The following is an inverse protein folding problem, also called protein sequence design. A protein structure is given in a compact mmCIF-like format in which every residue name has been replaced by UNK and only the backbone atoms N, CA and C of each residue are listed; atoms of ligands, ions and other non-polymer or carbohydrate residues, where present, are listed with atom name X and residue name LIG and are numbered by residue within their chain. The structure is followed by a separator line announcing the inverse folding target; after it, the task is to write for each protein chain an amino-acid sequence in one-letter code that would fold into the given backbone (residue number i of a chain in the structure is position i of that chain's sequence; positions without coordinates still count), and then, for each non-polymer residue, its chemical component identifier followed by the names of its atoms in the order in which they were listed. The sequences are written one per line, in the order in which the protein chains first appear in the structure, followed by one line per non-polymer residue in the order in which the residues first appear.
data_IF_626001537748
#
_entry.id   IF_626001537748
#
_cell.length_a   1.000
_cell.length_b   1.000
_cell.length_c   1.000
_cell.angle_alpha   90.00
_cell.angle_beta   90.00
_cell.angle_gamma   90.00
#
_symmetry.space_group_name_H-M   'P 1'
#
loop_
_entity.id
_entity.type
_entity.pdbx_description
1 polymer ?
#
# COMPACT_ATOMS: atom_id res chain seq x y z
N UNK A 1 13.52 12.74 1.48
CA UNK A 1 12.50 12.35 2.21
C UNK A 1 11.36 11.45 0.93
N UNK A 2 10.47 10.70 2.12
CA UNK A 2 9.73 9.55 1.62
C UNK A 2 8.60 10.35 0.54
N UNK A 3 7.93 9.75 -0.35
CA UNK A 3 7.13 9.56 -1.20
C UNK A 3 5.88 9.35 -0.82
N UNK A 4 6.38 8.34 0.35
CA UNK A 4 5.10 7.50 0.98
C UNK A 4 4.50 8.39 2.17
N UNK A 5 3.21 8.50 2.03
CA UNK A 5 2.14 9.38 2.84
C UNK A 5 1.43 8.52 3.73
N UNK A 6 1.67 8.94 4.66
CA UNK A 6 0.55 8.03 6.08
C UNK A 6 -1.22 7.98 5.49
N UNK A 7 -1.70 6.80 5.89
CA UNK A 7 -2.74 7.15 5.93
C UNK A 7 -3.51 6.92 6.91
N UNK A 8 -4.75 7.02 7.75
CA UNK A 8 -5.31 6.20 8.73
C UNK A 8 -6.53 6.00 8.82
N UNK A 9 -7.28 5.69 9.96
CA UNK A 9 -8.92 5.14 9.61
C UNK A 9 -9.70 6.66 9.18
N UNK A 10 -9.28 7.77 9.74
CA UNK A 10 -10.27 8.93 9.61
C UNK A 10 -9.70 9.45 8.28
N UNK A 11 -8.42 9.25 7.70
CA UNK A 11 -8.45 9.87 6.01
C UNK A 11 -8.48 8.61 5.34
N UNK A 12 -9.02 7.51 5.55
CA UNK A 12 -8.94 6.45 4.44
C UNK A 12 -10.23 6.72 3.13
N UNK A 13 -11.17 7.35 3.68
CA UNK A 13 -12.42 7.20 2.60
C UNK A 13 -11.65 8.35 1.48
N UNK A 14 -10.93 9.55 2.16
CA UNK A 14 -10.35 10.95 1.26
C UNK A 14 -9.04 10.42 0.25
N UNK A 15 -8.39 9.38 1.26
CA UNK A 15 -7.21 9.21 0.25
C UNK A 15 -7.07 7.86 -0.20
N UNK A 16 -8.14 6.90 -0.06
CA UNK A 16 -7.85 6.25 -0.97
C UNK A 16 -9.52 5.42 -1.93
N UNK A 17 -10.45 5.62 -1.15
CA UNK A 17 -11.87 5.57 -1.70
C UNK A 17 -12.33 6.66 -2.44
N UNK A 18 -12.24 7.59 -2.23
CA UNK A 18 -12.11 8.81 -3.22
C UNK A 18 -11.46 8.77 -4.41
N UNK A 19 -9.83 8.57 -4.02
CA UNK A 19 -9.00 8.52 -5.00
C UNK A 19 -9.25 8.53 -5.95
N UNK A 20 -8.55 8.97 -7.14
CA UNK A 20 -8.30 8.53 -8.73
C UNK A 20 -7.19 8.25 -8.92
N UNK A 21 -7.27 7.37 -10.17
CA UNK A 21 -5.71 6.53 -10.49
C UNK A 21 -5.69 4.81 -9.25
N UNK A 22 -4.66 4.64 -9.79
CA UNK A 22 -4.15 3.71 -8.91
C UNK A 22 -3.29 3.96 -7.06
N UNK A 23 -3.81 3.31 -6.52
CA UNK A 23 -3.39 3.54 -5.15
C UNK A 23 -2.70 2.18 -4.32
N UNK A 24 -1.65 1.94 -4.05
CA UNK A 24 -0.79 1.04 -3.43
C UNK A 24 -1.14 1.47 -1.42
N UNK A 25 -1.41 0.63 -0.99
CA UNK A 25 -1.04 0.62 0.71
C UNK A 25 -0.61 -0.43 1.11
N UNK A 26 0.57 0.30 2.02
CA UNK A 26 1.54 -0.86 2.70
C UNK A 26 1.20 -0.63 4.33
N UNK A 27 0.41 -2.19 4.55
CA UNK A 27 -0.18 -2.13 5.74
C UNK A 27 0.82 -2.48 6.82
N UNK A 28 1.55 -1.75 7.68
CA UNK A 28 2.89 -2.04 9.03
C UNK A 28 2.48 -2.16 9.96
N UNK A 29 3.53 -2.63 10.84
CA UNK A 29 3.54 -2.52 12.39
C UNK A 29 5.20 -2.14 12.79
N UNK A 30 5.33 -1.27 13.83
CA UNK A 30 6.78 -1.29 14.67
C UNK A 30 7.58 -1.99 14.83
N UNK A 31 6.92 -2.99 15.20
CA UNK A 31 7.26 -4.46 15.71
C UNK A 31 8.03 -5.42 14.68
N UNK A 32 7.21 -5.32 13.24
CA UNK A 32 7.47 -6.18 12.27
C UNK A 32 8.64 -6.04 11.48
N UNK A 33 9.44 -7.18 11.89
CA UNK A 33 10.73 -7.65 10.86
C UNK A 33 10.73 -6.99 9.43
N UNK A 34 9.92 -8.04 8.59
CA UNK A 34 9.44 -8.31 7.34
C UNK A 34 9.21 -6.76 6.75
N UNK A 35 8.27 -6.37 7.75
CA UNK A 35 7.68 -4.33 7.21
C UNK A 35 8.94 -4.02 6.80
N UNK A 36 10.49 -4.13 8.00
CA UNK A 36 11.08 -2.99 7.71
C UNK A 36 12.08 -3.65 6.50
N UNK A 37 11.86 -4.76 5.88
CA UNK A 37 12.83 -5.36 4.48
C UNK A 37 12.27 -4.88 3.64
N UNK A 38 10.45 -4.80 3.51
CA UNK A 38 10.31 -4.12 2.35
C UNK A 38 10.04 -2.72 2.22
N UNK A 39 10.48 -1.83 3.08
CA UNK A 39 10.31 -0.69 3.18
C UNK A 39 10.87 -0.41 2.38
N UNK A 40 12.41 -0.50 1.89
CA UNK A 40 13.30 0.57 1.27
C UNK A 40 12.36 0.17 -0.37
N UNK A 41 11.93 -0.87 -0.60
CA UNK A 41 11.27 -1.25 -2.16
C UNK A 41 10.15 -0.43 -2.35
N UNK A 42 9.27 -0.42 -1.17
CA UNK A 42 7.88 0.37 -1.08
C UNK A 42 8.23 1.80 -1.39
N UNK A 43 9.53 2.51 -0.46
CA UNK A 43 10.07 3.99 -1.06
C UNK A 43 10.68 4.28 -2.44
N UNK A 44 11.06 2.81 -2.98
CA UNK A 44 11.62 2.91 -4.28
C UNK A 44 10.47 3.44 -5.49
N UNK A 45 9.53 2.16 -4.70
CA UNK A 45 7.95 2.58 -5.87
C UNK A 45 7.61 3.62 -5.96
N UNK A 46 7.39 4.18 -4.28
CA UNK A 46 6.99 5.10 -4.75
C UNK A 46 7.81 6.54 -5.57
N UNK A 47 8.73 6.63 -5.60
CA UNK A 47 9.46 7.63 -6.64
C UNK A 47 9.65 7.26 -7.66
N UNK A 48 9.79 5.78 -7.94
CA UNK A 48 9.93 5.74 -9.57
C UNK A 48 8.57 5.30 -10.39
N UNK A 49 7.26 5.76 -9.35
CA UNK A 49 6.24 6.09 -9.87
C UNK A 49 5.64 7.13 -9.51
N UNK A 50 5.91 8.13 -8.93
CA UNK A 50 5.58 9.33 -8.87
C UNK A 50 4.44 10.00 -9.64
N UNK A 51 3.17 10.58 -9.34
CA UNK A 51 2.70 11.09 -10.48
C UNK A 51 1.49 9.96 -10.96
N UNK A 52 1.94 8.55 -11.15
CA UNK A 52 1.44 7.41 -11.64
C UNK A 52 0.35 6.43 -10.49
N UNK A 53 1.08 6.45 -9.84
CA UNK A 53 0.62 5.45 -8.73
C UNK A 53 0.94 6.54 -7.15
N UNK A 54 -0.56 6.62 -6.08
CA UNK A 54 -0.33 6.85 -5.09
C UNK A 54 0.33 6.07 -3.94
N UNK A 55 1.32 6.15 -3.17
CA UNK A 55 1.79 5.23 -2.49
C UNK A 55 1.29 6.04 -0.61
N UNK A 56 1.23 5.04 -0.02
CA UNK A 56 0.66 4.72 1.05
C UNK A 56 0.86 3.94 2.37
N UNK A 57 1.02 4.35 3.11
CA UNK A 57 1.46 3.53 4.29
C UNK A 57 0.64 3.53 5.66
N UNK A 58 0.12 2.91 6.39
CA UNK A 58 -0.96 2.19 7.14
C UNK A 58 -0.25 1.56 8.22
N UNK A 59 -0.35 2.36 9.71
CA UNK A 59 -0.39 1.47 10.51
C UNK A 59 -1.37 0.87 11.28
N UNK A 60 -1.03 -0.89 11.57
CA UNK A 60 -2.26 -1.40 11.57
C UNK A 60 -2.64 -1.68 12.88
N UNK A 61 -1.63 -0.99 13.92
CA UNK A 61 -1.76 -1.11 15.75
C UNK A 61 -2.28 0.28 15.58
N UNK A 62 -2.03 1.11 15.29
CA UNK A 62 -3.32 2.70 15.20
C UNK A 62 -4.52 2.43 14.74
N UNK A 63 -4.36 1.38 13.62
CA UNK A 63 -5.45 1.96 12.77
C UNK A 63 -6.45 0.39 12.23
N UNK A 64 -6.89 -0.51 13.29
CA UNK A 64 -6.93 -1.67 13.36
C UNK A 64 -8.41 -1.65 12.60
N UNK A 65 -9.35 -0.82 12.92
CA UNK A 65 -10.68 -0.95 11.84
C UNK A 65 -10.28 -1.05 10.71
N UNK A 66 -9.49 -0.09 9.42
CA UNK A 66 -8.77 -0.42 8.33
C UNK A 66 -8.56 -1.86 8.63
N UNK A 67 -7.57 -2.33 9.31
CA UNK A 67 -6.98 -3.67 9.12
C UNK A 67 -7.57 -5.03 9.13
N UNK A 68 -8.87 -4.57 10.21
CA UNK A 68 -9.77 -5.70 9.79
C UNK A 68 -10.91 -6.09 9.03
N UNK A 69 -11.17 -4.83 8.62
CA UNK A 69 -11.97 -4.66 7.24
C UNK A 69 -11.99 -4.96 5.97
N UNK A 70 -10.36 -4.68 5.84
CA UNK A 70 -9.84 -6.08 4.59
C UNK A 70 -9.58 -6.98 5.08
N UNK A 71 -9.40 -7.63 6.19
CA UNK A 71 -9.12 -8.70 6.51
C UNK A 71 -7.65 -8.97 6.37
N UNK A 72 -6.35 -8.28 7.05
CA UNK A 72 -5.64 -7.67 6.87
C UNK A 72 -4.91 -9.06 8.01
N UNK A 73 -4.23 -10.01 7.49
CA UNK A 73 -4.14 -11.35 8.56
C UNK A 73 -2.89 -11.40 8.73
N UNK A 74 -2.05 -10.98 7.77
CA UNK A 74 -0.10 -10.77 8.67
C UNK A 74 -0.24 -9.60 7.83
N UNK A 75 1.51 -9.30 7.71
CA UNK A 75 1.67 -7.93 7.47
C UNK A 75 3.43 -8.43 7.21
N UNK A 76 3.74 -7.70 6.09
CA UNK A 76 3.49 -6.73 5.63
C UNK A 76 2.64 -7.19 4.80
N UNK A 77 1.54 -6.15 4.58
CA UNK A 77 0.09 -6.61 3.43
C UNK A 77 0.64 -5.37 2.63
N UNK A 78 0.53 -5.33 1.34
CA UNK A 78 0.28 -4.72 -0.07
C UNK A 78 -0.80 -4.61 -0.32
N UNK A 79 -1.66 -3.36 -0.40
CA UNK A 79 -3.17 -3.70 -1.44
C UNK A 79 -3.32 -2.70 -2.40
N UNK A 80 -3.93 -2.78 -3.53
CA UNK A 80 -4.21 -2.32 -4.23
C UNK A 80 -5.44 -1.64 -4.84
N UNK A 81 -6.18 -0.60 -4.83
CA UNK A 81 -7.17 0.04 -5.40
C UNK A 81 -7.39 0.78 -6.37
N UNK A 82 -7.75 1.07 -7.35
CA UNK A 82 -8.10 2.04 -8.26
C UNK A 82 -9.60 1.82 -8.82
N UNK A 83 -9.87 3.92 -8.34
CA UNK A 83 -11.14 3.98 -8.18
C UNK A 83 -11.20 3.71 -7.33
N UNK A 84 -10.89 3.43 -6.46
CA UNK A 84 -12.17 2.96 -4.70
C UNK A 84 -12.57 1.84 -4.79
N UNK A 85 -11.63 0.73 -5.78
CA UNK A 85 -12.14 -0.59 -5.96
C UNK A 85 -10.50 -1.56 -5.28
N UNK A 86 -11.45 -1.79 -4.70
CA UNK A 86 -10.33 -2.84 -4.47
C UNK A 86 -9.83 -4.18 -5.03
N UNK A 87 -8.41 -4.14 -5.94
CA UNK A 87 -7.98 -4.97 -7.08
C UNK A 87 -7.06 -6.07 -6.92
N UNK A 88 -5.88 -6.20 -5.68
CA UNK A 88 -5.09 -7.22 -5.08
C UNK A 88 -4.90 -6.89 -3.64
N UNK A 89 -4.14 -8.06 -3.39
CA UNK A 89 -3.78 -8.28 -1.99
C UNK A 89 -2.46 -9.05 -1.41
N UNK A 90 -1.37 -8.87 -1.30
CA UNK A 90 -0.35 -9.56 -1.50
C UNK A 90 0.25 -9.54 -0.05
N UNK A 91 0.56 -10.71 0.41
CA UNK A 91 1.03 -10.64 1.82
C UNK A 91 2.52 -11.54 1.98
N UNK A 92 3.45 -10.67 2.82
CA UNK A 92 4.71 -10.78 3.03
C UNK A 92 5.53 -9.92 1.89
N UNK A 93 6.99 -10.30 2.47
CA UNK A 93 7.55 -9.93 1.25
C UNK A 93 7.98 -10.30 0.18
N UNK A 94 8.01 -9.71 -1.08
CA UNK A 94 7.91 -10.36 -2.28
C UNK A 94 9.26 -9.54 -2.85
N UNK A 95 9.42 -9.55 -4.11
CA UNK A 95 10.60 -9.30 -5.15
C UNK A 95 10.18 -7.71 -5.55
N UNK A 96 10.71 -6.75 -5.38
CA UNK A 96 10.59 -5.51 -6.36
C UNK A 96 10.10 -5.69 -7.06
N UNK A 97 10.76 -6.47 -8.21
CA UNK A 97 9.73 -7.05 -9.73
C UNK A 97 8.72 -7.21 -9.47
N UNK A 98 8.36 -8.47 -8.86
CA UNK A 98 6.87 -9.03 -8.58
C UNK A 98 6.06 -7.57 -8.43
N UNK A 99 6.23 -6.66 -7.82
CA UNK A 99 5.26 -4.88 -7.24
C UNK A 99 5.55 -4.65 -8.82
N UNK A 100 6.19 -4.48 -9.20
CA UNK A 100 6.39 -3.54 -10.66
C UNK A 100 5.51 -4.20 -11.61
N UNK A 101 5.67 -5.30 -11.83
CA UNK A 101 4.73 -6.18 -12.81
C UNK A 101 3.11 -6.03 -12.72
N UNK A 102 3.00 -6.21 -11.13
CA UNK A 102 1.72 -5.96 -10.73
C UNK A 102 1.14 -4.38 -10.81
N UNK A 103 2.16 -3.48 -10.63
CA UNK A 103 1.37 -2.17 -10.86
C UNK A 103 1.17 -1.78 -12.76
N UNK A 104 2.32 -2.19 -12.95
CA UNK A 104 2.77 -2.03 -14.82
C UNK A 104 1.13 -2.60 -15.36
N UNK A 105 0.86 -3.92 -14.86
CA UNK A 105 -0.76 -4.68 -15.03
C UNK A 105 -1.71 -3.92 -15.08
N UNK A 106 -2.05 -3.22 -13.53
CA UNK A 106 -3.39 -2.11 -13.38
C UNK A 106 -3.40 -0.81 -13.89
N UNK A 107 -1.93 -0.33 -14.28
CA UNK A 107 -1.98 1.28 -14.86
C UNK A 107 -2.55 0.72 -16.62
N UNK A 108 -2.05 -0.22 -17.06
CA UNK A 108 -2.66 -0.50 -18.78
C UNK A 108 -3.75 -1.45 -18.55
N UNK A 109 -4.73 -1.09 -17.58
CA UNK A 109 -6.22 -1.74 -17.52
C UNK A 109 -7.17 -0.47 -17.94
#
# INVERSE_FOLDING_TARGET
MSDVSEVTTSTWDDEVIKAQGLVMIDFWAAWCGPCRIISPTVEELSKEYSGKVKVLKLNTDENSDIASRYQVMGIPTLMFFKDGTKLDQIVGVVPKQFLKDKIESFLNK
#
